data_IF_861110619932
#
_entry.id   IF_861110619932
#
_cell.length_a   1.000
_cell.length_b   1.000
_cell.length_c   1.000
_cell.angle_alpha   90.00
_cell.angle_beta   90.00
_cell.angle_gamma   90.00
#
_symmetry.space_group_name_H-M   'P 1'
#
loop_
_entity.id
_entity.type
_entity.pdbx_description
1 polymer ?
#
# COMPACT_ATOMS: atom_id res chain seq x y z
N UNK A 1 3.30 -12.37 7.45
CA UNK A 1 3.92 -10.80 6.05
C UNK A 1 4.46 -9.91 7.07
N UNK A 2 5.99 -9.76 6.89
CA UNK A 2 6.63 -8.30 7.31
C UNK A 2 6.33 -7.21 6.70
N UNK A 3 6.32 -6.16 7.51
CA UNK A 3 6.17 -4.51 6.36
C UNK A 3 7.66 -4.76 5.84
N UNK A 4 7.47 -4.55 4.35
CA UNK A 4 8.67 -3.84 3.54
C UNK A 4 8.24 -2.32 3.02
N UNK A 5 9.88 -1.68 3.29
CA UNK A 5 10.08 -0.22 2.64
C UNK A 5 10.00 -0.81 1.18
N UNK A 6 9.33 0.17 0.60
CA UNK A 6 9.82 0.64 -1.23
C UNK A 6 9.67 1.66 -1.52
N UNK A 7 11.23 2.62 -0.64
CA UNK A 7 10.96 4.12 -0.58
C UNK A 7 11.32 4.06 -2.22
N UNK A 8 10.82 5.48 -2.75
CA UNK A 8 11.06 6.06 -4.38
C UNK A 8 10.08 4.86 -4.76
N UNK A 9 9.33 3.77 -4.54
CA UNK A 9 8.26 3.04 -5.74
C UNK A 9 7.62 3.98 -5.77
N UNK A 10 7.09 3.95 -7.22
CA UNK A 10 6.09 4.68 -8.35
C UNK A 10 5.75 4.32 -9.09
N UNK A 11 4.16 3.74 -9.14
CA UNK A 11 3.88 3.42 -10.95
C UNK A 11 2.53 3.76 -11.41
N UNK A 12 1.68 3.77 -11.92
CA UNK A 12 0.82 3.99 -12.96
C UNK A 12 -0.24 3.11 -13.24
N UNK A 13 -1.88 2.96 -12.42
CA UNK A 13 -2.89 2.21 -13.05
C UNK A 13 -3.01 2.02 -14.22
N UNK A 14 -3.20 0.39 -14.82
CA UNK A 14 -2.68 -0.12 -16.28
C UNK A 14 -4.49 -0.19 -17.07
N UNK A 15 -5.40 -0.15 -15.81
CA UNK A 15 -6.96 -0.13 -16.14
C UNK A 15 -7.62 0.37 -14.81
N UNK A 16 -9.09 0.70 -14.98
CA UNK A 16 -9.55 0.80 -13.96
C UNK A 16 -9.85 0.06 -12.64
N UNK A 17 -9.66 0.51 -11.64
CA UNK A 17 -9.89 -0.14 -10.14
C UNK A 17 -10.90 0.08 -9.66
N UNK A 18 -12.06 -0.89 -9.64
CA UNK A 18 -13.22 -0.47 -9.05
C UNK A 18 -13.16 -0.80 -7.54
N UNK A 19 -13.99 -0.39 -6.53
CA UNK A 19 -13.80 -0.16 -5.12
C UNK A 19 -13.83 -2.00 -4.16
N UNK A 20 -14.45 -2.49 -5.01
CA UNK A 20 -14.51 -4.04 -4.85
C UNK A 20 -13.19 -4.92 -5.00
N UNK A 21 -12.33 -4.35 -6.42
CA UNK A 21 -11.15 -5.50 -6.84
C UNK A 21 -10.09 -5.53 -5.84
N UNK A 22 -9.67 -6.30 -6.05
CA UNK A 22 -8.38 -6.77 -4.59
C UNK A 22 -7.21 -7.03 -5.57
N UNK A 23 -7.24 -6.91 -6.99
CA UNK A 23 -5.96 -7.07 -7.80
C UNK A 23 -5.43 -6.08 -8.22
N UNK A 24 -4.65 -5.23 -8.02
CA UNK A 24 -3.61 -4.12 -8.21
C UNK A 24 -3.40 -4.14 -9.53
N UNK A 25 -4.20 -3.26 -10.61
CA UNK A 25 -3.34 -3.51 -11.94
C UNK A 25 -2.32 -2.18 -12.33
N UNK A 26 -0.97 -2.87 -12.11
CA UNK A 26 0.15 -1.97 -12.31
C UNK A 26 0.63 -2.56 -13.32
N UNK A 27 1.31 -1.41 -14.18
CA UNK A 27 2.78 -2.01 -15.33
C UNK A 27 3.47 -2.62 -14.94
N UNK A 28 4.32 -2.40 -13.69
CA UNK A 28 5.18 -3.42 -13.24
C UNK A 28 4.95 -4.37 -11.79
N UNK A 29 4.08 -4.92 -11.67
CA UNK A 29 3.24 -5.56 -10.95
C UNK A 29 4.34 -7.25 -10.74
N UNK A 30 5.07 -7.31 -11.70
CA UNK A 30 5.24 -8.61 -11.51
C UNK A 30 7.09 -8.08 -10.69
N UNK A 31 7.86 -6.82 -10.74
CA UNK A 31 8.44 -6.80 -10.20
C UNK A 31 8.27 -6.22 -8.58
N UNK A 32 6.93 -5.93 -8.72
CA UNK A 32 6.18 -5.19 -7.10
C UNK A 32 6.28 -6.21 -6.87
N UNK A 33 5.81 -7.64 -6.85
CA UNK A 33 5.99 -8.91 -6.33
C UNK A 33 6.51 -9.31 -6.13
N UNK A 34 8.04 -9.16 -6.73
CA UNK A 34 9.35 -9.93 -6.41
C UNK A 34 9.88 -9.44 -5.47
N UNK A 35 10.08 -7.89 -5.16
CA UNK A 35 10.64 -7.17 -4.02
C UNK A 35 9.95 -7.59 -2.75
N UNK A 36 8.59 -7.92 -3.03
CA UNK A 36 7.57 -8.14 -1.51
C UNK A 36 7.71 -9.32 -1.57
N UNK A 37 7.86 -10.72 -2.19
CA UNK A 37 7.87 -11.73 -1.38
C UNK A 37 7.25 -12.23 -1.04
N UNK A 38 7.05 -13.01 0.54
CA UNK A 38 6.53 -12.92 1.05
C UNK A 38 5.94 -11.77 2.39
N UNK A 39 6.40 -10.80 2.05
CA UNK A 39 5.88 -9.49 2.76
C UNK A 39 5.31 -8.67 2.20
N UNK A 40 4.71 -7.45 3.07
CA UNK A 40 3.93 -6.70 2.35
C UNK A 40 3.93 -5.29 2.39
N UNK A 41 3.32 -4.23 1.95
CA UNK A 41 3.58 -2.78 2.09
C UNK A 41 2.61 -2.20 2.06
N UNK A 42 2.49 -0.98 2.18
CA UNK A 42 1.42 0.26 1.81
C UNK A 42 1.56 0.86 0.62
N UNK A 43 0.66 1.26 0.18
CA UNK A 43 1.12 2.25 -1.10
C UNK A 43 -0.23 3.21 -1.09
N UNK A 44 -0.45 4.08 -1.52
CA UNK A 44 -1.35 5.48 -1.89
C UNK A 44 -1.74 5.24 -3.14
N UNK A 45 -3.26 5.03 -3.46
CA UNK A 45 -3.45 5.31 -5.02
C UNK A 45 -3.59 6.86 -5.15
N UNK A 46 -3.59 7.49 -5.87
CA UNK A 46 -4.56 9.13 -5.89
C UNK A 46 -4.49 9.49 -7.40
N UNK A 47 -5.92 9.80 -7.35
CA UNK A 47 -6.06 10.26 -8.75
C UNK A 47 -6.59 11.67 -8.86
N UNK A 48 -5.49 12.38 -8.53
CA UNK A 48 -5.71 14.04 -8.13
C UNK A 48 -7.10 14.75 -7.49
N UNK A 49 -8.31 13.68 -7.20
CA UNK A 49 -9.28 14.17 -6.75
C UNK A 49 -9.56 14.04 -5.21
N UNK A 50 -8.85 12.60 -4.96
CA UNK A 50 -8.87 11.70 -3.19
C UNK A 50 -7.86 10.64 -3.52
N UNK A 51 -7.55 10.26 -2.39
CA UNK A 51 -6.63 8.94 -1.94
C UNK A 51 -7.18 8.06 -1.19
N UNK A 52 -6.87 6.50 -1.77
CA UNK A 52 -6.69 5.76 -0.88
C UNK A 52 -5.31 4.82 -0.60
N UNK A 53 -5.55 4.50 0.97
CA UNK A 53 -4.24 3.84 1.27
C UNK A 53 -4.73 2.05 1.28
N UNK A 54 -3.99 1.26 0.33
CA UNK A 54 -3.88 -0.04 0.39
C UNK A 54 -2.85 -0.63 1.15
N UNK A 55 -3.07 -1.87 1.71
CA UNK A 55 -2.10 -2.55 1.98
C UNK A 55 -1.76 -3.96 0.59
N UNK A 56 -0.70 -4.11 -0.04
CA UNK A 56 -0.41 -4.60 -1.08
C UNK A 56 0.71 -6.11 -0.53
N UNK A 57 0.97 -7.13 -1.21
CA UNK A 57 1.61 -8.26 -1.12
C UNK A 57 1.59 -9.00 -2.52
N UNK A 58 2.24 -10.04 -2.44
CA UNK A 58 2.91 -10.70 -3.67
C UNK A 58 1.30 -11.68 -4.30
N UNK A 59 1.26 -11.85 -5.09
CA UNK A 59 0.34 -13.50 -5.43
C UNK A 59 0.48 -13.65 -6.50
N UNK A 60 1.91 -14.72 -6.47
CA UNK A 60 2.29 -15.13 -7.84
C UNK A 60 2.78 -14.25 -8.91
N UNK A 61 3.18 -13.64 -10.09
CA UNK A 61 3.01 -12.45 -10.83
C UNK A 61 2.60 -10.96 -10.63
N UNK A 62 1.40 -11.14 -9.70
CA UNK A 62 0.22 -10.20 -9.41
C UNK A 62 0.64 -9.72 -7.93
N UNK A 63 -0.06 -8.29 -7.66
CA UNK A 63 -0.25 -7.26 -6.75
C UNK A 63 -1.49 -7.73 -5.95
N UNK A 64 -1.67 -8.53 -4.90
CA UNK A 64 -2.90 -8.56 -4.06
C UNK A 64 -3.24 -7.51 -2.87
N UNK A 65 -4.16 -6.97 -3.16
CA UNK A 65 -4.49 -5.13 -2.17
C UNK A 65 -5.51 -5.48 -1.03
N UNK A 66 -5.32 -5.36 -0.06
CA UNK A 66 -6.50 -4.74 0.88
C UNK A 66 -6.88 -3.47 1.28
N UNK A 67 -7.87 -3.11 0.71
CA UNK A 67 -8.42 -1.73 0.49
C UNK A 67 -8.79 -1.00 1.84
N UNK A 68 -8.89 0.24 1.60
CA UNK A 68 -9.48 1.05 2.73
C UNK A 68 -8.43 1.08 3.87
N UNK A 69 -7.08 1.32 4.09
CA UNK A 69 -6.56 1.47 5.22
C UNK A 69 -6.22 2.96 5.94
N UNK A 70 -5.93 3.16 6.99
CA UNK A 70 -5.61 4.22 7.65
C UNK A 70 -6.94 5.21 7.46
N UNK A 71 -7.90 4.47 7.57
CA UNK A 71 -9.24 5.54 7.56
C UNK A 71 -9.74 5.94 6.43
N UNK A 72 -8.78 5.51 5.67
CA UNK A 72 -8.98 5.65 4.08
C UNK A 72 -10.45 4.85 3.44
N UNK A 73 -11.02 5.16 2.50
CA UNK A 73 -11.92 4.29 2.06
C UNK A 73 -12.27 3.96 0.53
N UNK A 74 -12.35 2.16 0.52
CA UNK A 74 -12.16 1.51 -1.07
C UNK A 74 -12.77 2.55 -1.71
N UNK A 75 -12.16 3.20 -3.12
CA UNK A 75 -13.00 3.63 -3.89
C UNK A 75 -12.79 3.52 -5.34
N UNK A 76 -13.21 3.86 -6.48
CA UNK A 76 -13.15 3.51 -7.78
C UNK A 76 -11.74 4.59 -8.28
N UNK A 77 -10.76 3.98 -9.05
CA UNK A 77 -9.90 4.94 -9.49
C UNK A 77 -9.85 4.31 -11.43
N UNK A 78 -9.83 5.88 -11.77
CA UNK A 78 -9.48 5.47 -13.32
C UNK A 78 -8.41 5.09 -13.38
N UNK A 79 -7.79 4.24 -14.81
CA UNK A 79 -6.97 4.35 -15.59
C UNK A 79 -5.41 5.69 -15.38
N UNK A 80 -4.52 5.39 -15.34
CA UNK A 80 -3.73 6.36 -14.61
C UNK A 80 -3.67 6.62 -13.41
N UNK A 81 -4.35 6.88 -12.91
CA UNK A 81 -3.87 6.99 -10.99
C UNK A 81 -2.82 6.94 -10.89
N UNK A 82 -2.31 7.75 -10.19
CA UNK A 82 -0.57 7.44 -9.51
C UNK A 82 -1.06 6.33 -8.41
N UNK A 83 -0.39 5.16 -8.29
CA UNK A 83 -0.17 4.32 -7.17
C UNK A 83 1.42 4.44 -6.16
N UNK A 84 1.75 5.02 -5.46
CA UNK A 84 2.80 5.06 -4.70
C UNK A 84 3.26 4.68 -3.88
N UNK A 85 4.40 4.29 -3.04
CA UNK A 85 4.95 4.29 -1.98
C UNK A 85 5.03 5.52 -0.93
N UNK A 86 4.43 5.49 0.07
CA UNK A 86 4.35 6.77 1.09
C UNK A 86 4.50 6.20 2.72
N UNK A 87 5.37 6.45 3.62
CA UNK A 87 5.31 6.15 4.82
C UNK A 87 4.03 6.19 5.45
N UNK A 88 3.27 5.33 5.87
CA UNK A 88 2.15 5.56 6.35
C UNK A 88 1.59 5.25 7.95
N UNK A 89 0.50 5.20 8.39
CA UNK A 89 0.34 5.09 9.82
C UNK A 89 0.67 3.25 10.39
N UNK A 90 -0.33 2.56 9.39
CA UNK A 90 -0.25 1.35 9.32
C UNK A 90 1.83 0.98 9.12
N UNK A 91 2.19 1.89 8.45
CA UNK A 91 3.32 1.46 8.28
C UNK A 91 4.16 1.35 9.50
N UNK A 92 4.29 2.40 10.17
CA UNK A 92 4.87 3.06 11.60
C UNK A 92 4.16 1.86 12.79
N UNK A 93 2.79 1.54 12.81
CA UNK A 93 2.33 0.67 13.49
C UNK A 93 3.20 -0.47 13.36
N UNK A 94 2.83 -1.23 12.12
CA UNK A 94 3.81 -2.81 11.73
C UNK A 94 5.26 -2.62 11.73
N UNK A 95 5.91 -1.67 11.48
CA UNK A 95 7.52 -1.95 12.24
C UNK A 95 7.37 -1.77 13.87
N UNK A 96 6.36 -1.48 14.62
CA UNK A 96 6.59 -1.25 16.03
C UNK A 96 7.35 -0.44 16.05
N UNK A 97 7.06 0.30 17.65
CA UNK A 97 8.25 1.20 18.04
C UNK A 97 9.31 0.31 18.77
N UNK A 98 10.38 0.80 18.81
CA UNK A 98 11.43 0.01 19.25
C UNK A 98 11.78 0.03 21.14
N UNK A 99 11.02 0.09 21.83
CA UNK A 99 10.80 -0.09 23.09
C UNK A 99 10.15 -1.38 23.22
N UNK A 100 10.61 -2.45 24.08
CA UNK A 100 9.88 -3.39 24.98
C UNK A 100 9.61 -2.40 26.24
N UNK A 101 9.06 -1.33 26.31
CA UNK A 101 8.63 -0.90 27.61
C UNK A 101 7.74 0.07 26.88
N UNK A 102 6.20 -0.17 27.69
CA UNK A 102 5.47 0.69 27.34
C UNK A 102 5.53 1.65 28.21
N UNK A 103 5.81 3.05 28.13
CA UNK A 103 6.14 3.97 28.51
C UNK A 103 7.05 5.30 27.79
N UNK A 104 6.01 6.23 27.19
CA UNK A 104 6.55 7.38 27.10
C UNK A 104 6.88 7.57 25.68
N UNK A 105 6.09 6.57 24.80
CA UNK A 105 5.99 8.02 23.66
C UNK A 105 4.65 7.74 22.89
N UNK A 106 3.85 8.32 23.53
CA UNK A 106 2.52 9.44 23.37
C UNK A 106 2.64 10.39 23.99
N UNK A 107 2.94 11.58 23.46
CA UNK A 107 2.66 13.17 23.64
C UNK A 107 1.20 13.12 24.38
N UNK A 108 1.19 13.71 25.72
CA UNK A 108 -0.17 14.30 26.76
C UNK A 108 -0.70 15.30 25.37
#
# INVERSE_FOLDING_TARGET
MKYQFLNGFNASLTEKLNATDGLLPIINAKELAEKLGENHTYLVINDGTGAEIVKAYAFGNEVKIERGKDGTEAKTFPTGSCVKWEFTESAFNDLGCPSEEKGDCCCE
#
